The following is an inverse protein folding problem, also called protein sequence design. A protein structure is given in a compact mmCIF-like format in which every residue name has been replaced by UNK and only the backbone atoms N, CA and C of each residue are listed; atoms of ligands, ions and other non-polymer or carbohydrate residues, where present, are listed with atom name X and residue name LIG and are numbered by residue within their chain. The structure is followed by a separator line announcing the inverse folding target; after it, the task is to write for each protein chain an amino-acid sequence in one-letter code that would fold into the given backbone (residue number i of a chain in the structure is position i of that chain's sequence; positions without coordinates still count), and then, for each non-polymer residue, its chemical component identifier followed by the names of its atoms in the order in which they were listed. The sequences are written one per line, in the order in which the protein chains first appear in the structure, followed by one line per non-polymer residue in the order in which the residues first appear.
data_IF_042923812064
#
_entry.id   IF_042923812064
#
_cell.length_a   1.000
_cell.length_b   1.000
_cell.length_c   1.000
_cell.angle_alpha   90.00
_cell.angle_beta   90.00
_cell.angle_gamma   90.00
#
_symmetry.space_group_name_H-M   'P 1'
#
loop_
_entity.id
_entity.type
_entity.pdbx_description
1 polymer ?
#
# COMPACT_ATOMS: atom_id res chain seq x y z
N UNK A 1 4.86 -7.44 5.97
CA UNK A 1 6.17 -8.20 6.64
C UNK A 1 6.43 -7.39 7.72
N UNK A 2 7.06 -7.80 9.11
CA UNK A 2 8.11 -7.16 9.62
C UNK A 2 8.90 -6.22 8.84
N UNK A 3 9.94 -7.05 8.10
CA UNK A 3 10.85 -7.06 7.33
C UNK A 3 10.43 -5.81 6.21
N UNK A 4 9.25 -5.24 6.27
CA UNK A 4 8.88 -3.94 5.07
C UNK A 4 9.47 -2.97 5.66
N UNK A 5 10.04 -2.05 4.95
CA UNK A 5 11.19 -0.95 5.20
C UNK A 5 10.31 0.08 5.78
N UNK A 6 8.87 0.22 5.47
CA UNK A 6 7.96 1.49 6.49
C UNK A 6 8.11 0.93 7.83
N UNK A 7 8.20 -0.17 7.89
CA UNK A 7 8.09 -0.74 9.66
C UNK A 7 9.40 -0.35 10.08
N UNK A 8 11.14 -0.82 9.54
CA UNK A 8 12.12 -0.92 9.64
C UNK A 8 12.55 0.88 9.83
N UNK A 9 11.89 1.60 9.26
CA UNK A 9 12.00 3.28 9.44
C UNK A 9 11.39 3.85 10.34
N UNK A 10 10.32 2.60 10.97
CA UNK A 10 9.45 3.10 12.43
C UNK A 10 8.19 4.34 12.59
N UNK A 11 8.26 4.28 10.61
CA UNK A 11 6.99 5.28 10.08
C UNK A 11 5.62 4.46 10.23
N UNK A 12 5.36 3.14 10.48
CA UNK A 12 4.56 2.20 10.62
C UNK A 12 5.07 1.59 12.34
N UNK A 13 4.21 1.39 13.12
CA UNK A 13 4.09 0.51 14.34
C UNK A 13 3.61 -1.07 13.93
N UNK A 14 4.14 -1.86 14.86
CA UNK A 14 3.44 -3.06 14.89
C UNK A 14 2.35 -3.15 15.30
N UNK A 15 1.47 -2.11 15.93
CA UNK A 15 0.01 -2.32 16.07
C UNK A 15 -0.81 -1.98 15.22
N UNK A 16 -0.17 -0.86 14.32
CA UNK A 16 -1.00 -0.20 12.76
C UNK A 16 -0.43 -1.30 11.84
N UNK A 17 0.60 -2.04 11.69
CA UNK A 17 0.50 -3.22 11.03
C UNK A 17 -0.10 -4.69 11.13
N UNK A 18 -0.35 -4.63 12.65
CA UNK A 18 -1.42 -5.98 13.07
C UNK A 18 -3.03 -5.63 12.48
N UNK A 19 -3.00 -3.56 12.80
CA UNK A 19 -4.42 -3.53 12.46
C UNK A 19 -4.71 -3.55 10.33
N UNK A 20 -3.64 -2.99 9.97
CA UNK A 20 -3.40 -3.12 8.29
C UNK A 20 -3.96 -4.93 7.86
N UNK A 21 -3.20 -5.53 8.73
CA UNK A 21 -3.57 -7.30 8.28
C UNK A 21 -4.68 -7.72 8.14
N UNK A 22 -5.51 -7.29 9.37
CA UNK A 22 -6.72 -7.53 10.01
C UNK A 22 -7.79 -6.63 8.75
N UNK A 23 -7.54 -5.77 8.23
CA UNK A 23 -8.47 -5.49 7.01
C UNK A 23 -8.07 -5.77 5.87
N UNK A 24 -7.08 -7.19 5.53
CA UNK A 24 -7.33 -7.18 4.62
C UNK A 24 -5.66 -6.66 3.34
N UNK A 25 -4.77 -6.11 3.84
CA UNK A 25 -3.98 -5.27 3.25
C UNK A 25 -3.33 -6.24 3.04
N UNK A 26 -3.09 -6.07 0.91
CA UNK A 26 -2.17 -6.68 0.38
C UNK A 26 -0.86 -5.96 0.30
N UNK A 27 -0.68 -5.05 0.14
CA UNK A 27 0.36 -4.10 0.03
C UNK A 27 0.05 -2.27 0.16
N UNK A 28 1.39 -1.63 -0.52
CA UNK A 28 1.17 -0.05 -0.12
C UNK A 28 2.13 -0.08 -1.38
N UNK A 29 1.39 1.39 -1.58
CA UNK A 29 1.95 2.38 -2.61
C UNK A 29 2.37 4.15 -2.24
N UNK A 30 3.62 4.27 -1.77
CA UNK A 30 4.23 5.91 -1.29
C UNK A 30 3.16 5.68 0.43
N UNK A 31 3.11 4.52 1.18
CA UNK A 31 2.49 4.64 2.18
C UNK A 31 1.25 4.19 2.55
N UNK A 32 0.11 4.79 1.08
CA UNK A 32 -0.67 4.01 1.34
C UNK A 32 -1.85 2.89 0.83
N UNK A 33 -1.91 1.89 1.81
CA UNK A 33 -2.63 0.67 1.57
C UNK A 33 -3.67 0.19 0.69
N UNK A 34 -3.77 -1.03 0.43
CA UNK A 34 -4.71 -1.61 -0.18
C UNK A 34 -4.96 -2.81 0.40
N UNK A 35 -6.05 -3.41 -0.55
CA UNK A 35 -6.41 -4.99 -0.60
C UNK A 35 -6.17 -5.43 -1.90
N UNK A 36 -6.33 -6.80 -2.03
CA UNK A 36 -5.97 -7.52 -3.21
C UNK A 36 -7.31 -7.22 -4.07
N UNK A 37 -8.15 -6.58 -3.77
CA UNK A 37 -8.96 -5.89 -4.60
C UNK A 37 -8.90 -5.21 -5.60
N UNK A 38 -7.80 -4.23 -5.45
CA UNK A 38 -7.40 -2.68 -5.35
C UNK A 38 -8.35 -1.88 -4.57
N UNK A 39 -8.52 -1.70 -3.62
CA UNK A 39 -9.60 -0.97 -2.41
C UNK A 39 -8.31 -0.23 -1.56
N UNK A 40 -8.71 0.75 -1.66
CA UNK A 40 -8.04 1.79 -0.30
C UNK A 40 -8.17 1.15 0.60
N UNK A 41 -7.46 0.99 1.78
CA UNK A 41 -8.01 0.74 3.16
C UNK A 41 -7.99 1.99 4.23
N UNK A 42 -9.16 2.25 4.57
CA UNK A 42 -9.44 3.22 5.45
C UNK A 42 -8.03 3.41 6.78
N UNK A 43 -7.70 4.05 7.11
CA UNK A 43 -6.70 3.73 7.76
C UNK A 43 -6.53 5.62 8.40
N UNK A 44 -5.85 5.65 9.99
CA UNK A 44 -5.91 6.75 10.52
C UNK A 44 -4.11 7.47 9.84
N UNK A 45 -3.16 6.23 9.47
CA UNK A 45 -2.02 6.35 8.70
C UNK A 45 -2.46 7.55 7.74
N UNK A 46 -2.82 7.30 6.94
CA UNK A 46 -3.17 7.95 5.93
C UNK A 46 -3.80 9.75 5.97
N UNK A 47 -4.18 9.91 7.02
CA UNK A 47 -4.49 11.21 7.47
C UNK A 47 -3.18 12.10 7.87
N UNK A 48 -2.12 11.52 8.17
CA UNK A 48 -0.98 11.75 8.87
C UNK A 48 0.37 11.74 7.47
N UNK A 49 0.25 11.10 6.71
CA UNK A 49 0.97 11.33 5.35
C UNK A 49 0.87 12.38 4.23
N UNK A 50 2.00 13.04 4.10
CA UNK A 50 2.20 14.11 3.13
C UNK A 50 2.63 13.42 1.59
N UNK A 51 2.52 13.50 0.91
CA UNK A 51 2.75 12.72 -0.43
C UNK A 51 1.51 12.50 -1.26
N UNK A 52 1.77 12.08 -2.51
CA UNK A 52 0.36 12.23 -3.84
C UNK A 52 -0.10 10.65 -3.65
N UNK A 53 -1.38 11.27 -3.57
CA UNK A 53 -2.54 10.02 -3.42
C UNK A 53 -3.07 9.38 -4.27
N UNK A 54 -3.17 8.13 -4.35
CA UNK A 54 -2.93 7.27 -5.00
C UNK A 54 -4.50 7.39 -6.22
N UNK A 55 -5.22 8.31 -6.12
CA UNK A 55 -6.17 9.03 -6.73
C UNK A 55 -5.49 9.81 -7.90
N UNK A 56 -4.74 10.17 -7.85
CA UNK A 56 -3.68 10.97 -8.77
C UNK A 56 -2.67 10.42 -9.47
N UNK A 57 -2.55 8.97 -8.92
CA UNK A 57 -1.72 8.02 -10.16
C UNK A 57 -2.57 7.38 -10.95
N UNK A 58 -3.67 7.41 -10.69
CA UNK A 58 -5.12 7.07 -11.48
C UNK A 58 -5.34 7.50 -12.25
N UNK A 59 -5.42 8.78 -12.20
CA UNK A 59 -5.53 9.85 -13.22
C UNK A 59 -4.83 10.00 -14.06
N UNK A 60 -3.37 9.79 -14.08
CA UNK A 60 -2.26 9.98 -14.84
C UNK A 60 -1.97 8.95 -15.88
N UNK A 61 -1.81 9.42 -17.59
CA UNK A 61 -1.35 8.74 -18.63
C UNK A 61 -0.44 7.74 -18.15
N UNK A 62 0.97 7.78 -17.63
CA UNK A 62 1.66 6.98 -17.51
C UNK A 62 1.89 6.80 -15.82
N UNK A 63 2.11 5.36 -15.85
CA UNK A 63 2.33 5.26 -14.46
C UNK A 63 3.35 4.00 -14.77
N UNK A 64 4.44 3.75 -14.00
CA UNK A 64 5.33 2.75 -14.25
C UNK A 64 5.78 1.90 -12.77
N UNK A 65 4.92 0.81 -12.48
CA UNK A 65 5.50 0.54 -11.47
C UNK A 65 6.30 -0.62 -11.60
N UNK A 66 7.49 -0.51 -10.06
CA UNK A 66 8.45 -1.46 -10.55
C UNK A 66 8.54 -2.47 -8.97
N UNK A 67 8.25 -3.54 -9.16
CA UNK A 67 8.24 -4.44 -8.29
C UNK A 67 8.70 -6.17 -8.83
N UNK A 68 9.09 -6.76 -7.19
CA UNK A 68 9.37 -8.24 -7.42
C UNK A 68 9.51 -9.32 -6.10
N UNK A 69 9.50 -10.17 -6.30
CA UNK A 69 8.88 -11.49 -5.30
C UNK A 69 7.92 -11.88 -5.26
N UNK A 70 8.23 -13.47 -4.80
CA UNK A 70 6.83 -14.20 -4.56
C UNK A 70 5.75 -13.67 -3.63
N UNK A 71 6.44 -13.25 -2.43
CA UNK A 71 6.00 -12.21 -1.55
C UNK A 71 5.02 -11.11 -1.89
N UNK A 72 4.93 -11.12 -2.80
CA UNK A 72 4.63 -9.75 -3.30
C UNK A 72 3.16 -9.58 -4.47
N UNK A 73 2.97 -11.35 -4.84
CA UNK A 73 2.27 -11.34 -5.95
C UNK A 73 0.59 -10.74 -5.58
N UNK A 74 0.13 -11.12 -4.24
CA UNK A 74 -0.80 -10.13 -3.78
C UNK A 74 -0.99 -8.51 -3.74
N UNK A 75 0.20 -7.94 -3.29
CA UNK A 75 0.41 -6.60 -3.46
C UNK A 75 0.32 -6.30 -5.30
N UNK A 76 1.09 -7.18 -6.39
CA UNK A 76 1.04 -6.51 -7.59
C UNK A 76 -0.45 -7.07 -7.92
N UNK A 77 -1.26 -7.86 -7.87
CA UNK A 77 -2.22 -7.93 -8.28
C UNK A 77 -3.72 -7.29 -7.91
N UNK A 78 -3.05 -6.40 -6.23
CA UNK A 78 -3.78 -5.58 -5.95
C UNK A 78 -3.86 -3.97 -6.50
N UNK A 79 -2.54 -3.90 -6.97
CA UNK A 79 -2.10 -2.49 -7.33
C UNK A 79 -2.44 -2.24 -9.30
N UNK A 80 -2.86 -3.76 -9.77
CA UNK A 80 -3.19 -3.58 -10.98
C UNK A 80 -4.60 -3.63 -11.31
N UNK A 81 -5.11 -3.75 -10.04
CA UNK A 81 -6.73 -3.55 -9.57
C UNK A 81 -7.14 -2.61 -9.57
N UNK A 82 -6.41 -1.91 -8.62
CA UNK A 82 -6.75 -0.31 -8.31
C UNK A 82 -6.68 0.79 -9.08
N UNK A 83 -6.14 -0.09 -10.50
CA UNK A 83 -5.44 1.01 -11.23
C UNK A 83 -4.43 2.60 -10.74
N UNK A 84 -3.48 1.94 -9.93
CA UNK A 84 -2.48 2.79 -9.56
C UNK A 84 -1.38 3.26 -9.95
#
# INVERSE_FOLDING_TARGET
SQDATIVKEEKLTLREMTYIRSQNGAGDILGQFYNTNGDLLELSHHNRLIGTPLSILRNMKHVVGVAGGTEKIDAIYGALKGNF
#
